data_IF_898047286026
#
_entry.id   IF_898047286026
#
_cell.length_a   1.000
_cell.length_b   1.000
_cell.length_c   1.000
_cell.angle_alpha   90.00
_cell.angle_beta   90.00
_cell.angle_gamma   90.00
#
_symmetry.space_group_name_H-M   'P 1'
#
loop_
_entity.id
_entity.type
_entity.pdbx_description
1 polymer ?
#
# COMPACT_ATOMS: atom_id res chain seq x y z
N UNK A 1 17.75 12.27 19.41
CA UNK A 1 17.72 10.83 18.60
C UNK A 1 17.28 11.44 17.48
N UNK A 2 17.72 11.38 16.39
CA UNK A 2 17.03 11.63 15.22
C UNK A 2 16.07 10.90 14.84
N UNK A 3 14.97 11.35 13.73
CA UNK A 3 14.13 10.01 13.80
C UNK A 3 14.49 8.79 12.73
N UNK A 4 15.69 8.69 12.49
CA UNK A 4 16.27 7.38 11.72
C UNK A 4 16.30 6.40 13.07
N UNK A 5 17.02 7.12 14.10
CA UNK A 5 17.73 6.25 15.28
C UNK A 5 16.62 5.98 15.98
N UNK A 6 15.56 6.21 16.33
CA UNK A 6 14.19 6.52 16.92
C UNK A 6 13.41 4.97 16.50
N UNK A 7 13.50 4.95 14.84
CA UNK A 7 12.36 3.93 14.16
C UNK A 7 13.76 3.05 14.27
N UNK A 8 14.87 2.72 14.46
CA UNK A 8 15.64 1.68 14.64
C UNK A 8 15.43 0.35 15.49
N UNK A 9 15.53 1.40 16.85
CA UNK A 9 14.43 0.53 18.58
C UNK A 9 13.29 0.01 18.17
N UNK A 10 12.20 1.16 17.43
CA UNK A 10 11.18 0.14 16.86
C UNK A 10 11.02 -1.20 16.32
N UNK A 11 11.80 -0.86 15.10
CA UNK A 11 11.96 -2.46 14.34
C UNK A 11 12.75 -3.59 15.14
N UNK A 12 13.63 -3.33 15.94
CA UNK A 12 14.26 -4.35 17.08
C UNK A 12 13.50 -4.55 17.45
N UNK A 13 12.35 -3.86 18.49
CA UNK A 13 11.52 -4.24 19.60
C UNK A 13 10.33 -5.45 18.63
N UNK A 14 10.08 -4.74 17.07
CA UNK A 14 9.01 -5.45 16.92
C UNK A 14 9.39 -6.62 16.01
N UNK A 15 10.84 -6.68 15.75
CA UNK A 15 11.58 -8.16 15.32
C UNK A 15 11.95 -9.15 16.94
N UNK A 16 12.01 -8.29 18.00
CA UNK A 16 12.34 -9.41 18.97
C UNK A 16 10.86 -10.27 19.22
N UNK A 17 11.45 -11.34 19.42
CA UNK A 17 10.24 -12.31 19.58
C UNK A 17 9.50 -12.66 21.44
N UNK A 18 10.24 -12.18 22.01
CA UNK A 18 9.94 -11.41 23.56
C UNK A 18 8.69 -10.25 23.25
N UNK A 19 8.50 -9.98 22.36
CA UNK A 19 7.44 -8.68 22.33
C UNK A 19 6.46 -9.22 21.99
N UNK A 20 6.47 -10.58 21.00
CA UNK A 20 5.37 -11.48 21.09
C UNK A 20 5.41 -12.75 21.76
N UNK A 21 5.33 -12.63 22.77
CA UNK A 21 5.40 -13.74 23.51
C UNK A 21 6.00 -15.17 23.14
N UNK A 22 7.38 -14.86 22.55
CA UNK A 22 8.26 -15.88 22.15
C UNK A 22 7.83 -16.46 20.73
N UNK A 23 7.11 -16.17 20.01
CA UNK A 23 7.04 -16.54 18.70
C UNK A 23 7.64 -15.98 17.83
N UNK A 24 8.28 -16.59 16.45
CA UNK A 24 9.26 -16.39 15.81
C UNK A 24 8.39 -15.45 14.89
N UNK A 25 9.31 -14.06 14.64
CA UNK A 25 9.52 -13.22 13.59
C UNK A 25 9.67 -13.42 12.41
N UNK A 26 9.03 -13.06 11.35
CA UNK A 26 9.31 -12.78 10.09
C UNK A 26 9.18 -11.47 10.08
N UNK A 27 10.60 -10.74 9.01
CA UNK A 27 10.80 -9.21 8.39
C UNK A 27 10.32 -9.36 7.14
N UNK A 28 9.81 -8.35 6.51
CA UNK A 28 9.82 -8.56 5.66
C UNK A 28 9.61 -6.90 5.07
N UNK A 29 10.75 -6.45 4.13
CA UNK A 29 11.28 -5.04 3.91
C UNK A 29 10.60 -4.52 2.28
N UNK A 30 10.13 -3.65 2.27
CA UNK A 30 10.13 -2.81 1.28
C UNK A 30 10.30 -1.18 1.32
N UNK A 31 10.88 -0.86 0.43
CA UNK A 31 11.53 0.86 0.24
C UNK A 31 10.28 1.60 0.99
N UNK A 32 9.25 1.71 1.31
CA UNK A 32 8.22 2.55 2.09
C UNK A 32 8.06 1.84 3.11
N UNK A 33 8.23 0.76 3.52
CA UNK A 33 7.32 0.18 4.57
C UNK A 33 8.40 -1.32 5.60
N UNK A 34 8.13 -1.43 6.56
CA UNK A 34 8.80 -2.32 7.24
C UNK A 34 7.21 -3.45 7.95
N UNK A 35 7.41 -4.78 7.50
CA UNK A 35 6.36 -5.81 7.90
C UNK A 35 6.76 -6.82 8.71
N UNK A 36 6.30 -6.73 9.83
CA UNK A 36 6.68 -7.99 11.24
C UNK A 36 5.72 -9.24 11.22
N UNK A 37 5.92 -10.11 10.74
CA UNK A 37 4.92 -11.43 10.75
C UNK A 37 4.88 -12.38 11.95
N UNK A 38 4.01 -12.52 12.85
CA UNK A 38 4.64 -13.59 14.04
C UNK A 38 3.20 -13.87 14.48
N UNK A 39 3.38 -15.32 14.59
CA UNK A 39 1.66 -16.04 14.27
C UNK A 39 0.63 -15.92 13.07
N UNK A 40 -0.58 -15.33 13.76
CA UNK A 40 -1.79 -14.95 13.51
C UNK A 40 -1.51 -13.25 12.87
N UNK A 41 -0.49 -12.50 13.34
CA UNK A 41 -0.58 -11.29 13.35
C UNK A 41 0.31 -11.02 12.83
N UNK A 42 -0.21 -9.42 11.61
CA UNK A 42 1.28 -8.73 10.87
C UNK A 42 1.01 -7.24 10.98
N UNK A 43 1.98 -7.11 11.41
CA UNK A 43 2.23 -5.33 12.11
C UNK A 43 3.08 -4.55 10.75
N UNK A 44 2.74 -3.90 10.13
CA UNK A 44 3.02 -2.47 9.00
C UNK A 44 3.45 -1.64 9.24
N UNK A 45 4.91 -1.20 9.89
CA UNK A 45 5.44 0.32 10.33
C UNK A 45 5.67 1.20 8.86
N UNK A 46 5.51 2.22 8.45
CA UNK A 46 5.98 2.91 7.47
C UNK A 46 7.38 3.24 7.72
N UNK A 47 8.25 3.21 6.59
CA UNK A 47 9.47 3.84 7.16
C UNK A 47 9.57 5.67 6.76
N UNK A 48 10.70 5.90 7.92
CA UNK A 48 10.20 7.73 7.96
C UNK A 48 11.40 8.30 6.53
N UNK A 49 10.69 7.82 5.62
CA UNK A 49 11.19 8.47 3.96
C UNK A 49 10.38 9.77 3.81
N UNK A 50 11.30 10.19 2.89
CA UNK A 50 10.60 11.08 1.67
C UNK A 50 10.61 10.95 0.40
N UNK A 51 10.14 10.39 -0.83
CA UNK A 51 10.50 10.40 -1.87
C UNK A 51 9.67 11.58 -2.25
N UNK A 52 10.30 11.74 -3.77
CA UNK A 52 9.03 12.88 -4.82
C UNK A 52 7.70 12.63 -5.01
N UNK A 53 7.35 11.61 -4.99
CA UNK A 53 5.91 10.97 -4.74
C UNK A 53 5.03 10.24 -3.67
N UNK A 54 6.13 10.49 -2.68
CA UNK A 54 5.39 9.70 -1.24
C UNK A 54 6.69 10.14 0.49
N UNK A 55 5.51 10.94 1.24
CA UNK A 55 6.15 11.44 2.15
C UNK A 55 5.49 10.90 3.74
N UNK A 56 6.39 10.15 4.19
CA UNK A 56 6.32 9.44 5.69
C UNK A 56 7.61 10.30 6.51
N UNK A 57 8.03 11.16 6.34
CA UNK A 57 9.06 11.50 6.94
C UNK A 57 8.73 12.09 8.31
N UNK A 58 7.53 12.62 8.76
CA UNK A 58 7.23 12.95 10.36
C UNK A 58 6.21 11.42 10.63
N UNK A 59 6.45 11.18 12.28
CA UNK A 59 5.04 10.72 12.88
C UNK A 59 3.57 10.87 12.09
N UNK A 60 3.30 12.06 12.54
CA UNK A 60 2.11 12.60 12.04
C UNK A 60 1.40 12.15 10.69
N UNK A 61 2.55 12.55 9.40
CA UNK A 61 2.56 11.51 8.22
C UNK A 61 2.16 9.96 7.99
N UNK A 62 3.04 9.34 9.25
CA UNK A 62 3.04 7.69 9.15
C UNK A 62 1.69 7.71 9.69
N UNK A 63 1.20 7.99 10.80
CA UNK A 63 -0.34 8.03 11.36
C UNK A 63 -0.88 8.16 9.97
N UNK A 64 -1.11 9.00 9.50
CA UNK A 64 -2.35 9.37 8.59
C UNK A 64 -2.26 8.72 7.45
N UNK A 65 -1.16 8.27 7.16
CA UNK A 65 -0.93 7.49 5.97
C UNK A 65 -1.67 5.49 6.38
N UNK A 66 -1.13 5.29 7.78
CA UNK A 66 -1.51 4.14 8.48
C UNK A 66 -3.06 3.80 8.07
N UNK A 67 -3.71 5.35 8.59
CA UNK A 67 -5.40 5.34 8.81
C UNK A 67 -5.43 5.29 7.37
N UNK A 68 -4.87 6.17 6.25
CA UNK A 68 -5.74 5.91 4.70
C UNK A 68 -6.04 4.59 4.31
N UNK A 69 -4.76 4.04 4.39
CA UNK A 69 -4.47 2.73 4.36
C UNK A 69 -5.74 1.64 4.71
N UNK A 70 -5.42 1.74 6.43
CA UNK A 70 -6.59 1.00 6.86
C UNK A 70 -7.95 1.06 6.24
N UNK A 71 -7.98 2.46 6.40
CA UNK A 71 -9.64 2.88 5.87
C UNK A 71 -9.79 2.75 3.99
N UNK A 72 -9.01 2.36 3.29
CA UNK A 72 -9.14 2.00 1.80
C UNK A 72 -9.46 0.69 2.11
N UNK A 73 -8.08 0.07 2.62
CA UNK A 73 -8.40 -1.85 2.47
C UNK A 73 -9.50 -2.83 3.34
N UNK A 74 -9.79 -1.85 4.30
CA UNK A 74 -10.72 -2.77 5.24
C UNK A 74 -11.94 -2.91 4.32
N UNK A 75 -12.20 -1.91 3.13
CA UNK A 75 -13.39 -1.99 2.28
C UNK A 75 -13.00 -3.47 1.76
N UNK A 76 -12.45 -3.64 1.35
CA UNK A 76 -12.16 -5.10 0.49
C UNK A 76 -11.18 -6.20 1.07
N UNK A 77 -10.94 -5.95 2.22
CA UNK A 77 -10.60 -6.67 2.94
C UNK A 77 -10.56 -7.00 4.89
N UNK A 78 -11.82 -6.80 5.25
CA UNK A 78 -11.93 -6.67 7.10
C UNK A 78 -11.47 -7.23 7.50
N UNK A 79 -11.34 -8.85 7.63
CA UNK A 79 -10.90 -9.87 8.08
C UNK A 79 -9.35 -9.36 8.16
N UNK A 80 -8.37 -8.95 7.37
CA UNK A 80 -7.25 -8.79 7.06
C UNK A 80 -6.69 -7.55 7.90
N UNK A 81 -7.43 -5.92 7.36
CA UNK A 81 -7.24 -4.86 8.11
C UNK A 81 -7.56 -4.54 8.95
N UNK A 82 -7.43 -4.62 10.42
CA UNK A 82 -8.03 -4.43 12.01
C UNK A 82 -7.66 -3.28 12.43
N UNK A 83 -6.74 -2.99 12.80
CA UNK A 83 -6.27 -1.04 13.47
C UNK A 83 -5.16 -0.34 13.04
N UNK A 84 -5.33 0.72 13.66
CA UNK A 84 -3.67 1.33 13.86
C UNK A 84 -3.35 1.00 15.29
N UNK A 85 -2.23 1.05 15.29
CA UNK A 85 -1.69 0.91 17.15
C UNK A 85 -0.76 1.86 17.32
N UNK A 86 -0.71 2.19 18.45
CA UNK A 86 0.30 3.16 18.55
C UNK A 86 2.01 2.11 18.94
N UNK A 87 3.30 2.44 18.82
CA UNK A 87 4.07 1.83 19.83
C UNK A 87 4.64 2.80 20.43
N UNK A 88 4.39 3.12 21.84
CA UNK A 88 4.64 3.50 23.12
C UNK A 88 6.15 3.77 23.37
N UNK A 89 6.30 5.13 24.12
CA UNK A 89 7.91 4.76 24.99
C UNK A 89 7.45 5.05 26.44
N UNK A 90 7.16 4.35 27.30
CA UNK A 90 7.00 4.17 28.43
C UNK A 90 7.75 5.05 29.49
N UNK A 91 7.38 5.03 30.57
CA UNK A 91 8.12 6.19 31.62
C UNK A 91 9.55 5.81 31.70
N UNK A 92 9.61 4.07 31.97
CA UNK A 92 10.30 3.68 32.13
C UNK A 92 11.98 2.96 30.67
N UNK A 93 11.49 4.02 29.82
CA UNK A 93 12.02 3.95 28.78
C UNK A 93 11.91 2.97 27.87
N UNK A 94 11.17 1.93 28.08
CA UNK A 94 10.58 0.35 27.64
C UNK A 94 9.50 1.03 26.32
N UNK A 95 9.72 0.22 25.53
CA UNK A 95 8.78 0.08 24.28
C UNK A 95 7.49 -0.69 25.02
N UNK A 96 6.69 0.04 24.22
CA UNK A 96 5.36 -1.36 24.52
C UNK A 96 4.46 -0.82 23.15
N UNK A 97 3.59 -2.23 22.88
CA UNK A 97 2.65 -2.21 21.64
C UNK A 97 1.46 -1.68 21.88
N UNK A 98 0.84 -0.89 22.12
CA UNK A 98 -0.52 -0.26 22.46
C UNK A 98 -0.44 0.62 24.06
N UNK A 99 0.53 0.64 24.44
CA UNK A 99 0.87 1.21 25.83
C UNK A 99 0.41 2.35 26.04
N UNK A 100 0.56 2.77 27.52
CA UNK A 100 -0.30 3.94 28.04
C UNK A 100 1.22 5.42 27.74
N UNK A 101 2.27 4.87 27.68
CA UNK A 101 3.07 6.31 26.89
C UNK A 101 2.94 7.09 26.40
N UNK A 102 3.89 7.40 25.37
CA UNK A 102 4.14 8.60 24.64
C UNK A 102 4.37 8.14 23.38
N UNK A 103 3.44 8.02 22.27
CA UNK A 103 3.07 7.16 20.75
C UNK A 103 4.58 8.23 20.02
N UNK A 104 5.66 6.66 19.39
CA UNK A 104 6.83 7.13 19.06
C UNK A 104 7.04 6.58 17.52
N UNK A 105 5.77 5.39 17.49
CA UNK A 105 5.75 5.22 16.23
C UNK A 105 4.12 4.78 15.76
N UNK A 106 3.82 4.81 14.56
CA UNK A 106 2.43 3.81 14.71
C UNK A 106 2.66 2.66 13.69
N UNK A 107 1.73 1.35 14.07
CA UNK A 107 1.76 0.37 13.31
C UNK A 107 0.48 -0.03 12.29
N UNK A 108 0.40 -0.12 11.33
CA UNK A 108 -1.21 -0.85 10.87
C UNK A 108 -1.13 -2.12 11.22
N UNK A 109 -1.66 -2.57 12.05
CA UNK A 109 -2.63 -4.20 13.03
C UNK A 109 -3.31 -4.96 11.62
N UNK A 110 -3.02 -6.00 11.14
CA UNK A 110 -3.04 -7.19 10.01
C UNK A 110 -3.09 -7.84 10.98
N UNK A 111 -3.58 -9.24 10.15
CA UNK A 111 -4.28 -10.53 10.25
C UNK A 111 -3.54 -11.09 9.21
N UNK A 112 -2.35 -11.69 9.64
CA UNK A 112 -1.61 -12.96 8.51
C UNK A 112 -2.28 -13.93 7.89
N UNK A 113 -2.17 -13.90 6.79
CA UNK A 113 -2.87 -15.10 6.13
C UNK A 113 -1.57 -16.10 5.26
N UNK A 114 -1.91 -17.13 4.97
CA UNK A 114 -1.00 -18.31 4.25
C UNK A 114 -0.11 -17.48 2.97
N UNK A 115 1.09 -17.24 3.01
CA UNK A 115 1.92 -16.37 1.97
C UNK A 115 1.62 -17.29 1.19
N UNK A 116 1.54 -18.34 0.94
CA UNK A 116 1.33 -19.25 -0.44
C UNK A 116 0.26 -19.26 -0.71
N UNK A 117 -1.08 -18.64 -0.34
CA UNK A 117 -2.33 -18.74 -0.56
C UNK A 117 -2.70 -17.29 -1.75
N UNK A 118 -1.63 -16.52 -1.95
CA UNK A 118 -1.90 -15.74 -3.17
C UNK A 118 -1.93 -15.94 -4.22
N UNK A 119 -2.52 -15.18 -5.23
CA UNK A 119 -2.70 -15.76 -6.59
C UNK A 119 -1.68 -15.97 -7.45
N UNK A 120 -0.59 -15.42 -7.41
CA UNK A 120 0.45 -15.12 -8.12
C UNK A 120 0.59 -17.01 -8.11
N UNK A 121 1.08 -17.04 -6.37
CA UNK A 121 1.43 -18.33 -6.41
C UNK A 121 0.66 -19.68 -6.59
N UNK A 122 -0.30 -19.40 -6.79
CA UNK A 122 -1.27 -20.49 -7.27
C UNK A 122 -1.38 -20.22 -8.66
N UNK A 123 -0.97 -19.17 -9.44
CA UNK A 123 -1.04 -19.11 -10.93
C UNK A 123 0.15 -19.69 -11.30
N UNK A 124 1.48 -19.58 -10.28
CA UNK A 124 2.64 -20.59 -10.56
C UNK A 124 2.15 -22.05 -10.73
N UNK A 125 1.70 -22.54 -9.59
CA UNK A 125 1.39 -23.94 -9.37
C UNK A 125 0.40 -24.16 -10.29
N UNK A 126 -0.65 -23.74 -10.85
CA UNK A 126 -1.34 -23.94 -12.14
C UNK A 126 -2.61 -24.37 -11.08
N UNK A 127 -3.03 -23.68 -10.09
CA UNK A 127 -4.27 -24.09 -9.27
C UNK A 127 -5.34 -22.95 -8.90
N UNK A 128 -5.02 -22.35 -10.52
CA UNK A 128 -6.39 -21.34 -10.92
C UNK A 128 -7.51 -22.17 -12.06
N UNK A 129 -8.31 -22.82 -11.51
CA UNK A 129 -9.07 -23.61 -12.57
C UNK A 129 -10.77 -22.59 -12.51
N UNK A 130 -11.27 -23.02 -13.41
CA UNK A 130 -12.42 -22.37 -14.09
C UNK A 130 -13.25 -21.79 -12.93
N UNK A 131 -13.60 -22.49 -11.47
CA UNK A 131 -14.25 -22.54 -10.58
C UNK A 131 -13.38 -20.60 -9.82
N UNK A 132 -12.24 -20.92 -9.31
CA UNK A 132 -11.59 -19.96 -9.03
C UNK A 132 -11.55 -18.69 -10.06
N UNK A 133 -11.24 -18.89 -11.14
CA UNK A 133 -11.49 -17.47 -12.64
C UNK A 133 -12.73 -17.09 -12.41
N UNK A 134 -13.89 -17.79 -12.11
CA UNK A 134 -15.21 -17.19 -11.76
C UNK A 134 -15.44 -16.46 -10.87
N UNK A 135 -15.12 -17.13 -9.51
CA UNK A 135 -14.97 -16.36 -8.47
C UNK A 135 -14.02 -15.32 -7.84
N UNK A 136 -12.94 -14.72 -9.00
CA UNK A 136 -12.46 -13.81 -9.10
C UNK A 136 -12.78 -12.75 -10.04
N UNK A 137 -13.53 -13.64 -11.10
CA UNK A 137 -14.37 -12.29 -11.90
C UNK A 137 -15.64 -11.91 -10.72
N UNK A 138 -16.14 -12.08 -10.19
CA UNK A 138 -17.18 -11.78 -9.41
C UNK A 138 -16.33 -10.98 -8.37
N UNK A 139 -15.63 -11.33 -7.69
CA UNK A 139 -15.11 -10.73 -6.45
C UNK A 139 -14.81 -8.97 -7.01
N UNK A 140 -13.83 -9.26 -7.69
CA UNK A 140 -13.60 -8.00 -8.75
C UNK A 140 -15.01 -7.14 -9.04
N UNK A 141 -15.96 -7.63 -9.60
CA UNK A 141 -17.25 -6.65 -10.10
C UNK A 141 -17.62 -6.30 -8.28
N UNK A 142 -17.74 -7.19 -7.89
CA UNK A 142 -18.15 -6.78 -6.69
C UNK A 142 -17.63 -5.50 -5.99
N UNK A 143 -16.71 -5.61 -5.79
CA UNK A 143 -15.86 -4.68 -5.54
C UNK A 143 -15.81 -3.18 -6.37
N UNK A 144 -15.71 -3.30 -7.59
CA UNK A 144 -16.24 -2.02 -8.67
C UNK A 144 -17.69 -1.88 -7.95
N UNK A 145 -18.56 -2.38 -7.77
CA UNK A 145 -19.92 -2.17 -7.49
C UNK A 145 -19.93 -1.20 -6.32
N UNK A 146 -19.67 -1.73 -5.32
CA UNK A 146 -19.62 -0.91 -4.15
C UNK A 146 -18.58 0.02 -3.77
N UNK A 147 -18.05 0.31 -5.01
CA UNK A 147 -16.97 1.54 -4.59
C UNK A 147 -17.39 2.64 -4.81
N UNK A 148 -17.60 3.88 -4.36
CA UNK A 148 -18.18 5.17 -4.47
C UNK A 148 -17.58 5.60 -5.75
N UNK A 149 -18.07 6.74 -6.53
CA UNK A 149 -17.78 7.05 -7.53
C UNK A 149 -17.23 8.56 -6.72
N UNK A 150 -15.93 8.94 -7.29
CA UNK A 150 -15.35 10.33 -6.85
C UNK A 150 -15.13 11.21 -7.97
N UNK A 151 -15.03 12.56 -7.39
CA UNK A 151 -15.14 13.62 -8.17
C UNK A 151 -13.76 13.42 -9.18
N UNK A 152 -13.75 13.48 -10.81
CA UNK A 152 -13.35 13.17 -11.70
C UNK A 152 -12.30 14.10 -12.16
N UNK A 153 -12.24 15.62 -12.04
CA UNK A 153 -11.09 16.69 -12.24
C UNK A 153 -10.03 16.23 -11.42
N UNK A 154 -10.23 16.26 -10.02
CA UNK A 154 -9.18 16.42 -9.25
C UNK A 154 -8.17 15.06 -9.82
N UNK A 155 -8.23 14.11 -10.05
CA UNK A 155 -7.43 12.78 -10.35
C UNK A 155 -7.04 12.80 -11.92
N UNK A 156 -7.96 13.48 -13.04
CA UNK A 156 -7.49 13.50 -14.42
C UNK A 156 -6.56 14.47 -14.14
N UNK A 157 -6.49 15.89 -13.14
CA UNK A 157 -5.47 16.88 -13.49
C UNK A 157 -4.21 16.29 -12.15
N UNK A 158 -4.23 15.28 -11.38
CA UNK A 158 -3.11 14.37 -11.30
C UNK A 158 -2.67 13.81 -11.79
N UNK A 159 -2.99 12.85 -12.96
CA UNK A 159 -2.18 12.32 -14.10
C UNK A 159 -1.15 13.45 -14.73
N UNK A 160 -1.60 14.56 -14.92
CA UNK A 160 -0.81 15.52 -15.19
C UNK A 160 0.13 16.07 -14.95
N UNK A 161 0.69 16.48 -13.26
CA UNK A 161 1.41 15.91 -12.70
C UNK A 161 2.08 15.01 -12.33
N UNK A 162 1.62 14.02 -12.19
CA UNK A 162 2.73 12.27 -12.57
C UNK A 162 3.37 12.82 -14.14
N UNK A 163 2.69 12.54 -14.56
CA UNK A 163 3.58 12.74 -16.30
C UNK A 163 5.19 13.67 -15.65
N UNK A 164 4.49 14.71 -15.66
CA UNK A 164 5.45 15.94 -15.54
C UNK A 164 6.87 15.31 -14.44
N UNK A 165 6.02 14.65 -13.39
CA UNK A 165 7.12 13.86 -11.80
C UNK A 165 8.16 12.87 -13.03
N UNK A 166 7.75 12.13 -13.62
CA UNK A 166 8.04 11.22 -14.40
C UNK A 166 9.11 11.46 -15.21
N UNK A 167 8.70 12.58 -16.42
CA UNK A 167 9.44 13.04 -17.04
C UNK A 167 10.58 13.66 -16.35
N UNK A 168 10.58 14.80 -15.32
CA UNK A 168 11.83 15.10 -14.39
C UNK A 168 12.74 14.24 -14.24
N UNK A 169 11.86 13.00 -13.61
CA UNK A 169 12.96 11.83 -12.90
C UNK A 169 13.84 11.00 -14.07
N UNK A 170 13.04 10.93 -15.42
CA UNK A 170 14.08 10.19 -16.58
C UNK A 170 14.95 11.49 -16.75
N UNK A 171 14.84 12.22 -17.14
CA UNK A 171 15.86 13.29 -17.47
C UNK A 171 16.68 13.74 -16.53
N UNK A 172 16.36 13.15 -15.52
CA UNK A 172 17.66 13.07 -13.90
C UNK A 172 18.59 11.88 -13.85
N UNK A 173 17.88 11.08 -14.83
CA UNK A 173 18.81 9.60 -14.68
C UNK A 173 19.40 9.99 -16.22
N UNK A 174 20.04 10.30 -17.25
CA UNK A 174 20.76 9.89 -18.66
C UNK A 174 21.42 8.90 -18.68
N UNK A 175 22.20 8.65 -17.14
CA UNK A 175 23.08 7.44 -17.50
C UNK A 175 22.21 6.25 -17.41
N UNK A 176 20.94 5.84 -17.06
CA UNK A 176 20.06 5.07 -17.57
C UNK A 176 19.10 5.07 -18.77
N UNK A 177 18.84 6.47 -18.77
CA UNK A 177 17.88 6.63 -20.04
C UNK A 177 18.12 7.24 -20.66
N UNK A 178 18.18 7.65 -22.21
CA UNK A 178 18.23 8.62 -23.22
C UNK A 178 17.94 9.77 -22.95
N UNK A 179 18.45 10.90 -22.90
CA UNK A 179 17.80 12.09 -22.83
C UNK A 179 16.50 12.42 -24.26
N UNK A 180 17.05 12.00 -25.22
CA UNK A 180 15.92 11.76 -26.58
C UNK A 180 14.82 10.96 -26.03
N UNK A 181 15.01 9.93 -25.81
CA UNK A 181 13.56 8.97 -25.47
C UNK A 181 12.48 9.09 -24.18
N UNK A 182 13.47 9.87 -23.25
CA UNK A 182 12.74 10.90 -21.92
C UNK A 182 12.00 11.59 -22.43
N UNK A 183 12.63 12.93 -23.21
CA UNK A 183 11.99 13.81 -23.82
C UNK A 183 10.60 13.38 -24.93
N UNK A 184 10.88 12.76 -25.62
CA UNK A 184 10.14 12.21 -26.70
C UNK A 184 8.70 11.18 -25.55
N UNK A 185 8.83 10.41 -24.69
CA UNK A 185 8.11 9.90 -23.98
C UNK A 185 7.39 10.90 -22.93
N UNK A 186 7.69 11.82 -22.55
CA UNK A 186 7.21 12.90 -22.08
C UNK A 186 6.31 14.21 -22.72
N UNK A 187 6.82 14.18 -24.06
CA UNK A 187 6.05 14.71 -25.10
C UNK A 187 4.80 14.17 -25.31
N UNK A 188 4.81 12.45 -25.23
CA UNK A 188 3.51 11.59 -26.16
C UNK A 188 2.83 11.55 -25.12
N UNK A 189 2.93 11.58 -23.92
CA UNK A 189 2.42 11.41 -22.58
C UNK A 189 2.00 12.60 -22.13
N UNK A 190 2.10 13.89 -22.78
CA UNK A 190 1.73 15.14 -22.30
C UNK A 190 0.37 14.86 -23.44
N UNK A 191 0.67 14.74 -25.03
CA UNK A 191 0.15 14.68 -25.75
C UNK A 191 -1.57 13.84 -25.36
N UNK A 192 -0.92 12.54 -25.68
CA UNK A 192 -2.01 11.59 -24.98
C UNK A 192 -2.82 12.23 -23.96
N UNK A 193 -2.36 12.82 -22.96
CA UNK A 193 -3.44 12.90 -21.46
C UNK A 193 -4.17 14.41 -22.26
N UNK A 194 -3.78 15.12 -22.76
CA UNK A 194 -4.48 15.97 -23.48
C UNK A 194 -5.66 15.69 -24.51
N UNK A 195 -5.20 14.92 -25.33
CA UNK A 195 -5.74 14.28 -26.13
C UNK A 195 -7.27 13.24 -25.07
N UNK A 196 -7.04 12.24 -24.14
CA UNK A 196 -7.88 11.69 -23.32
C UNK A 196 -8.68 12.42 -22.61
N UNK A 197 -8.26 14.01 -21.79
CA UNK A 197 -9.00 15.03 -21.14
C UNK A 197 -9.98 14.37 -21.44
N UNK A 198 -10.87 15.11 -22.21
CA UNK A 198 -12.52 15.26 -22.20
C UNK A 198 -12.82 13.93 -22.05
N UNK A 199 -12.54 12.31 -22.76
CA UNK A 199 -12.85 11.73 -22.55
C UNK A 199 -13.49 10.89 -21.01
N UNK A 200 -12.09 10.89 -20.16
CA UNK A 200 -11.58 10.53 -18.28
C UNK A 200 -12.83 12.12 -17.99
N UNK A 201 -12.74 13.23 -18.17
CA UNK A 201 -13.83 14.17 -17.79
C UNK A 201 -15.29 13.35 -18.02
N UNK A 202 -15.55 12.80 -19.23
CA UNK A 202 -17.22 12.23 -19.58
C UNK A 202 -17.77 10.90 -19.08
N UNK A 203 -16.17 10.29 -18.76
CA UNK A 203 -16.42 8.85 -17.58
C UNK A 203 -16.62 9.31 -16.30
N UNK A 204 -16.27 10.33 -15.87
CA UNK A 204 -16.30 10.77 -14.57
C UNK A 204 -18.48 11.26 -14.30
N UNK A 205 -18.25 12.35 -15.21
CA UNK A 205 -19.75 12.68 -15.53
C UNK A 205 -20.52 11.51 -15.44
N UNK A 206 -20.20 9.97 -15.98
CA UNK A 206 -20.93 8.97 -15.95
C UNK A 206 -20.49 7.47 -14.70
N UNK A 207 -19.96 8.51 -13.82
CA UNK A 207 -19.65 7.91 -12.71
C UNK A 207 -18.70 6.51 -12.67
N UNK A 208 -17.70 6.44 -13.54
CA UNK A 208 -16.93 5.47 -13.79
C UNK A 208 -15.41 5.37 -13.33
N UNK A 209 -15.22 7.10 -12.53
CA UNK A 209 -14.09 7.19 -11.60
C UNK A 209 -14.51 6.58 -10.58
N UNK A 210 -14.05 5.78 -9.96
CA UNK A 210 -14.06 5.23 -8.49
C UNK A 210 -12.89 5.03 -7.63
N UNK A 211 -13.06 4.82 -6.23
CA UNK A 211 -12.14 4.90 -5.61
C UNK A 211 -11.96 3.15 -5.38
N UNK A 212 -11.00 2.38 -6.33
CA UNK A 212 -10.88 0.91 -6.54
C UNK A 212 -9.65 0.83 -5.59
N UNK A 213 -9.03 -0.42 -5.76
CA UNK A 213 -7.99 -1.04 -5.39
C UNK A 213 -6.50 -0.28 -6.26
N UNK A 214 -5.93 0.21 -5.87
CA UNK A 214 -5.15 1.10 -6.90
C UNK A 214 -3.85 0.70 -7.61
N UNK A 215 -3.59 -1.03 -6.88
CA UNK A 215 -2.44 -1.90 -7.73
C UNK A 215 -3.06 -3.23 -7.59
N UNK A 216 -3.92 -3.55 -8.59
CA UNK A 216 -4.39 -4.99 -8.68
C UNK A 216 -4.11 -5.50 -9.49
N UNK A 217 -3.37 -6.67 -8.99
CA UNK A 217 -2.32 -7.94 -9.14
C UNK A 217 -2.97 -8.90 -8.41
N UNK A 218 -2.39 -10.22 -8.85
CA UNK A 218 -2.60 -12.01 -8.57
C UNK A 218 -1.90 -11.56 -7.07
N UNK A 219 -0.29 -11.05 -6.96
CA UNK A 219 0.20 -11.38 -5.91
C UNK A 219 -0.39 -10.34 -4.67
N UNK A 220 -1.58 -9.33 -5.03
CA UNK A 220 -2.71 -8.31 -4.00
C UNK A 220 -3.90 -9.14 -4.24
N UNK A 221 -4.10 -10.43 -3.83
CA UNK A 221 -5.09 -10.98 -4.26
C UNK A 221 -4.70 -12.69 -3.21
N UNK A 222 -5.29 -12.75 -2.02
CA UNK A 222 -5.39 -13.88 -1.42
C UNK A 222 -6.48 -14.58 -1.37
N UNK A 223 -6.08 -15.88 -1.18
CA UNK A 223 -7.64 -17.03 -1.22
C UNK A 223 -7.79 -16.98 0.42
N UNK A 224 -8.46 -16.73 0.60
CA UNK A 224 -8.91 -16.76 2.17
C UNK A 224 -10.10 -17.17 2.37
N UNK A 225 -10.38 -18.97 3.40
CA UNK A 225 -12.17 -19.12 3.36
C UNK A 225 -12.08 -19.81 1.88
N UNK A 226 -11.61 -19.54 1.16
CA UNK A 226 -12.08 -20.18 -0.55
C UNK A 226 -12.45 -19.43 -1.15
N UNK A 227 -12.50 -18.04 -0.86
CA UNK A 227 -12.79 -16.69 -1.74
C UNK A 227 -11.33 -16.08 -2.51
N UNK A 228 -11.48 -15.49 -3.33
CA UNK A 228 -10.49 -14.22 -3.70
C UNK A 228 -10.84 -13.36 -3.27
N UNK A 229 -9.59 -12.63 -2.02
CA UNK A 229 -9.73 -11.52 -1.63
C UNK A 229 -8.70 -10.41 -1.79
N UNK A 230 -8.74 -9.15 -2.37
CA UNK A 230 -8.13 -8.65 -2.63
C UNK A 230 -7.52 -7.88 -1.62
N UNK A 231 -6.48 -7.72 -1.29
CA UNK A 231 -5.45 -6.65 0.49
C UNK A 231 -4.73 -5.73 0.10
#
# INVERSE_FOLDING_TARGET
MSEGECQEKVFAFLADQATHGGSAVKRVDTHAASVFLTGERALKVKRAVRFPFLDYSTLAKRKAACEAELAINRSFAPDIYLRVVAITRESDDRLKLDGAGTAVEWALEMRRFDENATLDRLAEAGKIDATLADALGYAVAALHARAGAVEAKPWVAALGEYIEQNGAAFRGRPDLFSTAEAESLAKRSRAAHARLRPLLLARGERSLVRRLHGDLHLGNIVLLGGRPVPF
#
